data_IF_254822835272
#
_entry.id   IF_254822835272
#
_cell.length_a   1.000
_cell.length_b   1.000
_cell.length_c   1.000
_cell.angle_alpha   90.00
_cell.angle_beta   90.00
_cell.angle_gamma   90.00
#
_symmetry.space_group_name_H-M   'P 1'
#
loop_
_entity.id
_entity.type
_entity.pdbx_description
1 polymer ?
#
# COMPACT_ATOMS: atom_id res chain seq x y z
N UNK A 1 6.41 0.75 -16.91
CA UNK A 1 7.05 1.69 -15.59
C UNK A 1 5.31 1.41 -14.67
N UNK A 2 5.13 0.40 -13.62
CA UNK A 2 4.06 0.07 -12.81
C UNK A 2 3.16 1.63 -12.29
N UNK A 3 2.39 2.34 -12.32
CA UNK A 3 2.00 2.97 -11.12
C UNK A 3 0.88 2.83 -10.71
N UNK A 4 0.71 3.29 -9.34
CA UNK A 4 -0.77 2.07 -8.31
C UNK A 4 -1.16 4.25 -7.92
N UNK A 5 -2.70 4.14 -8.27
CA UNK A 5 -3.13 5.10 -7.57
C UNK A 5 -3.90 4.91 -6.64
N UNK A 6 -4.22 5.50 -5.31
CA UNK A 6 -4.67 5.30 -4.30
C UNK A 6 -5.85 5.99 -4.32
N UNK A 7 -7.24 5.57 -4.34
CA UNK A 7 -8.22 6.01 -4.73
C UNK A 7 -9.21 6.62 -3.29
N UNK A 8 -10.27 7.41 -3.24
CA UNK A 8 -10.72 8.27 -2.18
C UNK A 8 -10.13 8.68 -1.27
N UNK A 9 -8.86 9.63 -1.74
CA UNK A 9 -7.62 10.12 -1.21
C UNK A 9 -8.13 11.11 -0.60
N UNK A 10 -8.04 11.10 1.33
CA UNK A 10 -8.45 12.25 1.56
C UNK A 10 -7.69 13.53 1.52
N UNK A 11 -8.59 14.56 1.21
CA UNK A 11 -7.60 15.76 0.79
C UNK A 11 -6.65 16.31 1.55
N UNK A 12 -7.25 16.07 3.27
CA UNK A 12 -5.83 17.01 4.51
C UNK A 12 -5.19 16.06 4.62
N UNK A 13 -4.57 15.02 3.50
CA UNK A 13 -3.83 13.96 3.82
C UNK A 13 -2.01 14.89 3.74
N UNK A 14 -1.45 14.87 4.86
CA UNK A 14 0.21 15.04 4.50
C UNK A 14 1.22 14.35 4.31
N UNK A 15 2.22 14.31 3.74
CA UNK A 15 3.15 13.48 3.62
C UNK A 15 4.34 14.09 4.50
N UNK A 16 5.12 13.21 4.92
CA UNK A 16 6.48 13.71 6.04
C UNK A 16 7.27 12.67 5.47
N UNK A 17 8.46 13.38 5.32
CA UNK A 17 9.82 12.54 4.52
C UNK A 17 10.39 12.09 6.11
N UNK A 18 11.39 11.54 6.30
CA UNK A 18 12.48 11.31 8.00
C UNK A 18 13.77 12.18 7.80
N UNK A 19 13.20 12.84 6.71
CA UNK A 19 14.29 14.10 6.77
C UNK A 19 13.72 15.30 6.84
N UNK A 20 13.19 15.67 7.32
CA UNK A 20 12.14 17.11 7.30
C UNK A 20 11.11 17.20 6.56
N UNK A 21 11.09 16.28 5.17
CA UNK A 21 10.53 16.43 3.52
C UNK A 21 8.90 16.84 4.29
N UNK A 22 8.04 17.69 3.95
CA UNK A 22 6.75 17.59 4.57
C UNK A 22 5.81 18.43 3.29
N UNK A 23 5.31 17.63 2.54
CA UNK A 23 4.17 17.92 1.53
C UNK A 23 2.54 18.21 1.77
N UNK A 24 1.50 18.49 1.95
CA UNK A 24 0.42 18.53 2.03
C UNK A 24 -0.36 18.40 0.56
N UNK A 25 -1.16 17.09 0.47
CA UNK A 25 -1.89 16.40 -0.62
C UNK A 25 -0.93 16.30 -1.86
N UNK A 26 0.13 15.54 -2.17
CA UNK A 26 1.04 15.86 -2.87
C UNK A 26 0.83 14.97 -4.32
N UNK A 27 0.85 15.40 -5.28
CA UNK A 27 1.12 15.38 -6.61
C UNK A 27 2.42 14.08 -7.32
N UNK A 28 2.71 14.46 -5.90
CA UNK A 28 4.21 13.44 -5.84
C UNK A 28 4.23 12.28 -5.62
N UNK A 29 4.78 11.14 -6.90
CA UNK A 29 4.68 9.91 -6.49
C UNK A 29 5.71 9.44 -5.43
N UNK A 30 4.98 8.09 -4.97
CA UNK A 30 6.45 7.61 -3.86
C UNK A 30 7.32 7.19 -4.51
N UNK A 31 7.65 6.89 -5.73
CA UNK A 31 8.89 6.64 -6.45
C UNK A 31 9.93 7.86 -6.33
N UNK A 32 9.00 9.32 -6.46
CA UNK A 32 9.85 10.19 -6.97
C UNK A 32 10.52 10.66 -5.34
N UNK A 33 9.71 10.43 -4.20
CA UNK A 33 10.24 10.71 -3.04
C UNK A 33 11.37 9.60 -2.71
N UNK A 34 10.83 8.38 -2.75
CA UNK A 34 12.27 7.60 -3.02
C UNK A 34 13.65 7.46 -3.50
N UNK A 35 13.47 8.27 -4.69
CA UNK A 35 14.47 8.55 -5.91
C UNK A 35 15.54 9.88 -5.45
N UNK A 36 15.16 10.61 -4.25
CA UNK A 36 15.53 11.82 -3.83
C UNK A 36 16.10 11.00 -2.51
N UNK A 37 15.99 10.04 -2.14
CA UNK A 37 16.53 8.88 -0.83
C UNK A 37 15.83 9.60 0.33
N UNK A 38 14.93 9.33 0.36
CA UNK A 38 14.20 9.64 1.92
C UNK A 38 13.49 8.20 1.82
N UNK A 39 14.41 7.51 3.21
CA UNK A 39 14.36 6.53 3.14
C UNK A 39 12.57 5.84 3.90
N UNK A 40 12.15 6.89 4.56
CA UNK A 40 11.06 6.49 4.93
C UNK A 40 10.07 7.98 4.39
N UNK A 41 8.93 7.31 4.36
CA UNK A 41 7.45 8.45 4.05
C UNK A 41 6.39 8.06 4.95
N UNK A 42 6.05 9.57 5.60
CA UNK A 42 4.41 8.92 6.24
C UNK A 42 3.17 9.17 5.44
N UNK A 43 2.45 8.38 4.64
CA UNK A 43 1.09 9.54 4.94
C UNK A 43 0.23 10.02 5.61
N UNK A 44 0.44 10.82 6.16
CA UNK A 44 -0.54 10.41 7.58
C UNK A 44 -1.82 11.41 6.99
N UNK A 45 -2.97 10.08 7.80
CA UNK A 45 -4.28 10.83 7.07
C UNK A 45 -4.79 10.48 5.61
N UNK A 46 -3.90 9.60 4.91
CA UNK A 46 -4.10 8.82 3.65
C UNK A 46 -5.72 8.71 3.68
N UNK A 47 -6.42 8.00 4.46
CA UNK A 47 -8.08 8.47 4.29
C UNK A 47 -8.02 8.46 6.00
N UNK A 48 -9.40 9.24 6.50
CA UNK A 48 -9.70 9.58 8.16
C UNK A 48 -9.69 8.16 8.62
N UNK A 49 -8.61 8.18 9.46
CA UNK A 49 -8.66 7.41 10.66
C UNK A 49 -7.23 6.57 10.07
N UNK A 50 -6.72 6.71 9.14
CA UNK A 50 -5.49 5.57 8.38
C UNK A 50 -4.53 6.66 7.94
N UNK A 51 -3.46 6.28 8.27
CA UNK A 51 -1.86 6.11 7.98
C UNK A 51 -1.31 5.36 7.38
N UNK A 52 -0.18 5.72 6.63
CA UNK A 52 0.31 4.55 5.52
C UNK A 52 1.74 5.48 5.70
N UNK A 53 2.27 4.33 6.06
CA UNK A 53 4.15 4.70 5.90
C UNK A 53 4.98 3.80 4.82
N UNK A 54 5.54 4.48 4.05
CA UNK A 54 6.45 3.48 3.17
C UNK A 54 7.61 3.48 3.78
N UNK A 55 9.07 2.66 3.89
CA UNK A 55 9.51 2.50 3.66
C UNK A 55 10.73 1.33 3.00
N UNK A 56 11.74 2.04 2.51
CA UNK A 56 12.68 1.25 1.68
C UNK A 56 13.58 -0.13 2.74
N UNK A 57 13.36 -1.04 2.01
CA UNK A 57 14.18 -2.02 2.46
C UNK A 57 15.02 -2.73 1.54
N UNK A 58 15.93 -2.09 1.05
CA UNK A 58 17.08 -2.47 -0.16
C UNK A 58 16.42 -2.14 -0.95
N UNK A 59 15.77 -4.14 -1.40
CA UNK A 59 15.02 -4.51 -2.82
C UNK A 59 13.49 -4.21 -2.67
N UNK A 60 13.29 -3.87 -1.94
CA UNK A 60 11.85 -4.14 -1.30
C UNK A 60 11.28 -2.66 -0.84
N UNK A 61 10.05 -2.54 -0.96
CA UNK A 61 9.46 -1.18 -0.39
C UNK A 61 8.27 -2.07 0.63
N UNK A 62 8.50 -1.74 1.72
CA UNK A 62 7.41 -2.13 2.54
C UNK A 62 6.76 -0.82 2.91
N UNK A 63 5.40 -1.37 2.68
CA UNK A 63 3.88 -0.41 2.82
C UNK A 63 3.43 -1.08 4.24
N UNK A 64 2.73 -0.04 5.36
CA UNK A 64 2.32 -0.26 6.82
C UNK A 64 1.16 0.85 7.21
N UNK A 65 -0.03 -0.11 6.83
CA UNK A 65 -1.01 0.49 7.47
C UNK A 65 -1.30 0.46 8.37
N UNK A 66 -1.83 1.63 9.13
CA UNK A 66 -2.30 2.15 10.32
C UNK A 66 -3.82 2.16 10.92
N UNK A 67 -4.55 1.38 10.78
CA UNK A 67 -6.24 2.04 11.01
C UNK A 67 -6.42 2.46 12.62
N UNK A 68 -7.03 3.18 12.97
CA UNK A 68 -7.32 3.70 13.94
C UNK A 68 -8.49 2.41 14.08
N UNK A 69 -9.10 2.60 15.62
CA UNK A 69 -9.74 1.80 16.50
C UNK A 69 -11.12 3.10 15.48
N UNK A 70 -12.38 2.25 15.10
CA UNK A 70 -13.34 2.58 14.78
C UNK A 70 -13.80 3.39 13.15
N UNK A 71 -12.44 2.67 12.79
CA UNK A 71 -12.28 3.35 11.05
C UNK A 71 -12.39 2.88 10.42
N UNK A 72 -12.67 2.45 8.98
CA UNK A 72 -13.07 0.80 8.29
C UNK A 72 -11.48 1.03 7.13
N UNK A 73 -10.80 0.03 7.11
CA UNK A 73 -9.70 -0.52 6.38
C UNK A 73 -10.04 -0.30 5.17
N UNK A 74 -11.58 -0.63 4.68
CA UNK A 74 -12.10 -1.23 3.45
C UNK A 74 -11.92 -0.14 2.32
N UNK A 75 -11.79 1.61 3.43
CA UNK A 75 -11.12 2.39 2.94
C UNK A 75 -10.11 2.64 1.78
N UNK A 76 -9.10 1.58 2.28
CA UNK A 76 -7.72 1.30 1.35
C UNK A 76 -7.79 0.71 0.08
N UNK A 77 -7.59 1.48 -1.11
CA UNK A 77 -8.62 0.65 -2.27
C UNK A 77 -7.27 1.59 -3.26
N UNK A 78 -6.59 1.08 -3.93
CA UNK A 78 -5.78 1.66 -5.03
C UNK A 78 -6.13 0.93 -6.33
N UNK A 79 -5.80 1.61 -7.47
CA UNK A 79 -5.71 0.88 -8.66
C UNK A 79 -5.11 1.05 -9.83
N UNK A 80 -4.93 0.00 -10.64
CA UNK A 80 -3.43 0.32 -12.03
C UNK A 80 -4.05 0.49 -12.83
N UNK A 81 -2.98 0.84 -13.75
CA UNK A 81 -3.11 1.49 -15.00
C UNK A 81 -4.42 0.25 -16.24
N UNK A 82 -4.68 1.29 -16.43
CA UNK A 82 -5.87 0.18 -17.85
C UNK A 82 -5.18 -1.00 -18.25
N UNK A 83 -3.95 -0.06 -18.55
CA UNK A 83 -3.36 -1.62 -19.43
C UNK A 83 -2.51 -2.96 -18.79
N UNK A 84 -2.74 -2.56 -17.44
CA UNK A 84 -2.04 -4.18 -16.70
C UNK A 84 -3.07 -4.66 -16.49
N UNK A 85 -2.27 -5.91 -16.19
CA UNK A 85 -2.64 -6.97 -16.60
C UNK A 85 -2.45 -7.32 -14.49
N UNK A 86 -3.16 -8.23 -13.96
CA UNK A 86 -3.78 -8.55 -12.40
C UNK A 86 -3.82 -9.92 -12.44
N UNK A 87 -3.10 -10.24 -11.30
CA UNK A 87 -3.30 -11.51 -11.10
C UNK A 87 -2.70 -12.09 -9.69
N UNK A 88 -3.11 -12.75 -9.42
CA UNK A 88 -2.92 -13.13 -8.24
C UNK A 88 -2.08 -14.45 -8.15
N UNK A 89 -1.09 -14.61 -7.52
CA UNK A 89 -0.11 -15.78 -7.59
C UNK A 89 -0.10 -16.48 -6.22
N UNK A 90 0.92 -17.99 -6.40
CA UNK A 90 0.91 -18.82 -5.36
C UNK A 90 1.02 -17.93 -3.90
N UNK A 91 0.77 -17.89 -2.64
CA UNK A 91 0.49 -17.65 -1.90
C UNK A 91 0.01 -16.03 -1.36
N UNK A 92 -0.75 -15.88 -2.24
CA UNK A 92 -1.65 -14.84 -2.33
C UNK A 92 -0.71 -13.50 -3.12
N UNK A 93 0.14 -13.35 -3.99
CA UNK A 93 0.86 -12.65 -3.90
C UNK A 93 0.18 -11.89 -5.27
N UNK A 94 -0.25 -11.05 -5.15
CA UNK A 94 -0.52 -9.94 -5.96
C UNK A 94 0.64 -9.46 -7.37
N UNK A 95 0.50 -10.23 -8.60
CA UNK A 95 1.13 -8.99 -9.60
C UNK A 95 0.56 -8.40 -10.37
N UNK A 96 1.81 -7.31 -11.13
CA UNK A 96 0.88 -6.07 -11.86
C UNK A 96 1.75 -6.21 -12.86
N UNK A 97 1.24 -6.63 -14.30
CA UNK A 97 2.48 -6.86 -15.38
C UNK A 97 1.61 -5.60 -16.31
N UNK A 98 2.91 -4.04 -16.37
CA UNK A 98 2.35 -3.72 -17.65
C UNK A 98 3.42 -3.30 -18.86
N UNK A 99 3.39 -4.04 -19.64
CA UNK A 99 4.42 -4.39 -20.59
C UNK A 99 5.43 -4.85 -20.53
N UNK A 100 6.88 -4.94 -20.56
CA UNK A 100 7.40 -5.49 -19.64
C UNK A 100 8.21 -5.38 -18.20
N UNK A 101 7.20 -4.50 -17.62
CA UNK A 101 7.26 -4.18 -16.34
C UNK A 101 6.46 -4.80 -15.39
N UNK A 102 7.28 -5.89 -14.47
CA UNK A 102 6.13 -6.76 -13.28
C UNK A 102 6.50 -6.14 -11.79
N UNK A 103 5.73 -6.05 -11.39
CA UNK A 103 5.46 -5.51 -10.15
C UNK A 103 4.76 -6.62 -8.95
N UNK A 104 5.56 -7.42 -7.89
CA UNK A 104 4.75 -7.94 -7.12
C UNK A 104 4.52 -7.42 -5.50
N UNK A 105 3.43 -7.53 -5.33
CA UNK A 105 3.04 -7.24 -3.80
C UNK A 105 2.60 -8.26 -2.87
N UNK A 106 3.34 -8.57 -1.54
CA UNK A 106 3.10 -9.78 -1.34
C UNK A 106 1.51 -9.59 -0.44
N UNK A 107 1.38 -10.93 0.00
CA UNK A 107 0.01 -10.90 0.96
C UNK A 107 0.27 -10.16 1.86
N UNK A 108 -0.43 -9.48 2.35
CA UNK A 108 -0.57 -8.32 3.79
C UNK A 108 -0.83 -9.58 4.84
N UNK A 109 0.10 -8.83 5.65
CA UNK A 109 0.22 -9.49 7.34
C UNK A 109 -0.20 -8.58 8.11
N UNK A 110 -1.24 -9.17 8.66
CA UNK A 110 -2.12 -8.15 9.39
C UNK A 110 -2.48 -8.73 10.82
N UNK A 111 -1.98 -7.82 11.82
CA UNK A 111 -2.27 -7.75 13.03
C UNK A 111 -3.03 -7.12 13.54
N UNK A 112 -4.11 -7.63 14.44
CA UNK A 112 -5.04 -6.23 15.42
C UNK A 112 -4.94 -7.41 17.02
N UNK A 113 -5.20 -6.42 18.31
CA UNK A 113 -4.76 -7.17 19.58
C UNK A 113 -3.91 -7.71 19.67
N UNK A 114 -2.68 -7.58 19.12
CA UNK A 114 -1.37 -9.03 18.99
C UNK A 114 -1.71 -9.93 18.49
N UNK A 115 -2.72 -9.74 17.53
CA UNK A 115 -2.97 -11.75 16.51
C UNK A 115 -2.90 -11.31 15.75
N UNK A 116 -2.28 -12.87 14.99
CA UNK A 116 -2.06 -12.47 13.48
C UNK A 116 -3.75 -12.79 12.80
N UNK A 117 -3.98 -11.73 11.59
CA UNK A 117 -5.60 -11.95 11.26
C UNK A 117 -5.17 -12.40 9.76
N UNK A 118 -6.02 -12.96 9.00
CA UNK A 118 -5.97 -14.13 7.46
C UNK A 118 -6.51 -13.00 7.09
N UNK A 119 -5.96 -12.65 6.17
CA UNK A 119 -5.66 -11.48 5.10
C UNK A 119 -5.61 -11.57 3.52
N UNK A 120 -6.18 -11.17 2.37
CA UNK A 120 -6.01 -11.30 1.14
C UNK A 120 -6.31 -9.68 0.36
N UNK A 121 -5.01 -9.80 -0.95
CA UNK A 121 -5.76 -8.88 -1.61
C UNK A 121 -6.98 -9.38 -2.05
N UNK A 122 -7.52 -8.22 -3.07
CA UNK A 122 -8.93 -8.59 -3.79
C UNK A 122 -8.94 -7.80 -5.01
N UNK A 123 -9.32 -8.31 -6.41
CA UNK A 123 -9.33 -7.79 -7.27
C UNK A 123 -10.72 -7.74 -7.87
N UNK A 124 -10.86 -6.56 -8.61
CA UNK A 124 -11.95 -6.32 -9.17
C UNK A 124 -11.90 -5.31 -10.40
N UNK A 125 -11.78 -5.89 -11.46
CA UNK A 125 -11.02 -5.08 -12.86
C UNK A 125 -9.69 -4.91 -12.49
N UNK A 126 -9.48 -3.81 -12.47
CA UNK A 126 -7.86 -2.64 -11.88
C UNK A 126 -8.07 -2.34 -11.00
N UNK A 127 -9.16 -3.01 -10.25
CA UNK A 127 -8.97 -2.09 -8.43
C UNK A 127 -8.72 -3.90 -7.59
N UNK A 128 -7.77 -2.95 -6.90
CA UNK A 128 -7.28 -3.88 -5.44
C UNK A 128 -7.74 -3.34 -4.32
N UNK A 129 -8.47 -3.97 -3.65
CA UNK A 129 -8.51 -4.31 -2.32
C UNK A 129 -8.47 -4.81 -1.33
N UNK A 130 -8.23 -5.06 0.20
CA UNK A 130 -7.82 -5.77 0.93
C UNK A 130 -9.49 -6.79 1.60
N UNK A 131 -9.07 -7.60 1.88
CA UNK A 131 -10.17 -8.46 2.48
C UNK A 131 -9.74 -9.27 3.65
N UNK A 132 -10.25 -8.87 5.28
CA UNK A 132 -9.93 -8.99 6.16
C UNK A 132 -11.32 -10.12 7.15
N UNK A 133 -11.42 -11.22 6.75
CA UNK A 133 -12.91 -11.03 7.75
C UNK A 133 -13.19 -11.66 8.79
N UNK A 134 -11.68 -11.50 9.72
CA UNK A 134 -12.04 -11.10 10.65
C UNK A 134 -11.46 -10.23 11.51
N UNK A 135 -11.50 -9.11 11.28
CA UNK A 135 -10.80 -7.92 11.27
C UNK A 135 -12.31 -7.30 12.30
N UNK A 136 -12.37 -6.86 13.51
CA UNK A 136 -12.96 -6.18 14.48
C UNK A 136 -13.03 -4.62 14.49
N UNK A 137 -13.88 -4.04 13.65
CA UNK A 137 -13.62 -2.48 13.02
C UNK A 137 -13.88 -1.43 14.81
N UNK A 138 -14.15 -2.36 15.97
CA UNK A 138 -14.08 -1.54 17.50
C UNK A 138 -12.29 -1.35 17.91
N UNK A 139 -11.67 -1.95 17.04
CA UNK A 139 -10.41 -2.45 17.42
C UNK A 139 -9.02 -1.63 16.50
N UNK A 140 -8.38 -1.26 16.99
CA UNK A 140 -6.77 -0.92 15.99
C UNK A 140 -6.05 -1.74 15.04
N UNK A 141 -6.18 -1.20 13.89
CA UNK A 141 -5.45 -2.75 13.11
C UNK A 141 -3.90 -2.23 12.46
N UNK A 142 -3.37 -3.25 12.55
CA UNK A 142 -1.91 -2.79 11.32
C UNK A 142 -2.00 -4.17 10.29
N UNK A 143 -1.41 -3.24 9.11
CA UNK A 143 -1.53 -4.03 7.85
C UNK A 143 -0.04 -3.55 7.26
N UNK A 144 0.38 -5.00 7.18
CA UNK A 144 1.66 -4.61 6.47
C UNK A 144 2.10 -5.53 5.00
N UNK A 145 2.58 -4.95 4.00
CA UNK A 145 3.08 -5.41 2.69
C UNK A 145 4.26 -4.97 2.30
N UNK A 146 5.11 -6.00 1.29
CA UNK A 146 6.16 -5.32 0.88
C UNK A 146 5.94 -5.55 -0.90
N UNK A 147 6.15 -4.89 -1.40
CA UNK A 147 6.46 -4.26 -2.95
C UNK A 147 7.90 -4.25 -3.56
N UNK A 148 8.21 -5.84 -4.21
CA UNK A 148 8.87 -6.22 -4.80
C UNK A 148 9.01 -5.91 -6.19
N UNK A 149 9.77 -5.44 -7.12
CA UNK A 149 10.04 -5.15 -8.47
C UNK A 149 10.44 -6.45 -9.28
N UNK A 150 9.79 -7.77 -9.60
CA UNK A 150 10.64 -8.74 -9.84
C UNK A 150 11.09 -8.28 -11.46
N UNK A 151 10.84 -7.88 -12.14
CA UNK A 151 11.10 -7.76 -13.47
C UNK A 151 12.45 -7.06 -13.57
N UNK A 152 13.60 -6.37 -12.58
CA UNK A 152 14.08 -6.17 -12.32
C UNK A 152 15.42 -7.46 -12.36
N UNK A 153 15.59 -8.67 -12.09
CA UNK A 153 15.91 -9.50 -11.88
C UNK A 153 15.71 -10.39 -13.14
N UNK A 154 14.78 -10.15 -13.97
CA UNK A 154 14.90 -10.89 -15.44
C UNK A 154 15.89 -10.30 -16.84
#
# INVERSE_FOLDING_TARGET
RVELQWEGLNPQMEIVGADEFRARKSNMAVRDCIEKQYRKLYYNQLYPGIDLMYADRAEQLEMDFYVEAGFDYRSIQFRADDAAILALGPGGKLQIRLGDSVVAIERPLVVQDGKPLAANWELSGQEVKLHIPSADPEKALRIQSFLGNALQRI
#
